data_IF_552373374728
#
_entry.id   IF_552373374728
#
_cell.length_a   1.000
_cell.length_b   1.000
_cell.length_c   1.000
_cell.angle_alpha   90.00
_cell.angle_beta   90.00
_cell.angle_gamma   90.00
#
_symmetry.space_group_name_H-M   'P 1'
#
loop_
_entity.id
_entity.type
_entity.pdbx_description
1 polymer ?
#
# COMPACT_ATOMS: atom_id res chain seq x y z
N UNK A 1 11.15 18.05 10.87
CA UNK A 1 10.65 16.97 10.08
C UNK A 1 9.87 16.21 10.66
N UNK A 2 8.90 15.82 11.16
CA UNK A 2 8.62 15.33 11.97
C UNK A 2 8.43 14.04 11.12
N UNK A 3 8.66 12.49 11.53
CA UNK A 3 8.54 11.81 11.17
C UNK A 3 8.00 10.71 11.45
N UNK A 4 6.41 9.80 11.11
CA UNK A 4 6.80 8.41 11.39
C UNK A 4 6.67 6.90 10.71
N UNK A 5 7.09 5.86 10.84
CA UNK A 5 6.81 4.63 10.33
C UNK A 5 5.31 4.54 11.07
N UNK A 6 4.56 3.76 10.13
CA UNK A 6 3.14 3.28 10.51
C UNK A 6 2.72 2.12 9.91
N UNK A 7 2.37 0.87 10.83
CA UNK A 7 1.88 -0.43 10.53
C UNK A 7 0.37 -0.03 11.52
N UNK A 8 -0.17 -1.70 10.42
CA UNK A 8 -1.18 -2.06 11.05
C UNK A 8 -1.21 -3.50 11.44
N UNK A 9 -1.01 -4.39 13.21
CA UNK A 9 -0.92 -5.89 13.59
C UNK A 9 -2.25 -5.82 13.68
N UNK A 10 -1.89 -7.80 13.35
CA UNK A 10 -2.93 -8.21 13.33
C UNK A 10 -2.81 -9.79 14.18
N UNK A 11 -4.11 -10.15 14.22
CA UNK A 11 -3.72 -11.86 14.73
C UNK A 11 -3.45 -12.70 13.76
N UNK A 12 -2.31 -13.20 13.88
CA UNK A 12 -1.56 -14.81 13.52
C UNK A 12 -0.03 -13.41 12.45
N UNK A 13 0.03 -12.15 12.49
CA UNK A 13 1.16 -11.83 12.34
C UNK A 13 2.12 -11.87 13.25
N UNK A 14 2.00 -12.27 14.32
CA UNK A 14 3.10 -11.93 16.05
C UNK A 14 4.47 -12.95 14.78
N UNK A 15 4.29 -13.72 14.38
CA UNK A 15 5.51 -14.57 14.12
C UNK A 15 6.21 -13.57 13.17
N UNK A 16 5.62 -12.29 12.30
CA UNK A 16 6.64 -11.49 11.97
C UNK A 16 6.82 -10.43 11.79
N UNK A 17 6.59 -9.90 13.29
CA UNK A 17 6.81 -8.90 13.67
C UNK A 17 8.20 -8.57 14.75
N UNK A 18 9.28 -10.05 14.75
CA UNK A 18 10.38 -9.71 15.00
C UNK A 18 11.03 -9.18 13.93
N UNK A 19 10.80 -9.91 12.55
CA UNK A 19 11.16 -9.04 12.06
C UNK A 19 11.06 -7.60 11.37
N UNK A 20 10.16 -7.38 11.50
CA UNK A 20 9.54 -5.95 11.34
C UNK A 20 10.44 -5.02 12.48
N UNK A 21 10.01 -4.89 13.28
CA UNK A 21 10.83 -4.58 14.56
C UNK A 21 12.29 -4.70 14.44
N UNK A 22 12.88 -5.94 13.98
CA UNK A 22 14.35 -5.47 13.90
C UNK A 22 14.80 -4.71 12.85
N UNK A 23 13.85 -4.64 11.69
CA UNK A 23 14.30 -4.08 10.43
C UNK A 23 14.06 -2.24 10.60
N UNK A 24 13.27 -1.71 12.27
CA UNK A 24 13.11 -0.69 12.09
C UNK A 24 14.47 0.13 13.08
N UNK A 25 14.53 -1.21 14.03
CA UNK A 25 16.19 -0.86 14.85
C UNK A 25 17.42 -0.73 13.65
N UNK A 26 17.18 -1.38 13.16
CA UNK A 26 18.47 -1.30 11.89
C UNK A 26 18.70 0.03 10.99
N UNK A 27 17.51 0.71 11.15
CA UNK A 27 17.46 1.79 10.13
C UNK A 27 18.68 2.89 10.54
N UNK A 28 19.84 3.82 9.49
CA UNK A 28 20.81 4.65 9.51
C UNK A 28 20.03 5.89 10.14
N UNK A 29 18.90 6.39 9.30
CA UNK A 29 18.28 7.42 10.32
C UNK A 29 17.19 7.20 11.43
N UNK A 30 17.63 7.25 12.98
CA UNK A 30 16.97 6.64 13.75
C UNK A 30 15.94 7.78 14.35
N UNK A 31 15.78 9.20 13.90
CA UNK A 31 14.68 10.28 14.07
C UNK A 31 13.66 9.76 13.38
N UNK A 32 12.36 9.19 14.08
CA UNK A 32 10.96 8.53 13.69
C UNK A 32 10.61 8.24 15.01
N UNK A 33 9.34 8.17 15.09
CA UNK A 33 8.23 7.64 15.63
C UNK A 33 7.64 6.21 14.98
N UNK A 34 6.97 5.72 15.66
CA UNK A 34 6.32 4.42 15.08
C UNK A 34 4.76 4.41 15.66
N UNK A 35 3.84 4.25 14.60
CA UNK A 35 2.70 4.00 14.81
C UNK A 35 2.18 2.56 14.73
N UNK A 36 1.46 2.02 15.80
CA UNK A 36 1.42 0.95 15.44
C UNK A 36 -0.45 1.05 15.96
N UNK A 37 -1.34 0.32 14.47
CA UNK A 37 -2.66 0.55 14.90
C UNK A 37 -2.85 -1.48 14.97
N UNK A 38 -3.07 -1.76 16.34
CA UNK A 38 -3.37 -2.97 16.61
C UNK A 38 -4.77 -3.35 16.67
N UNK A 39 -4.90 -4.36 15.66
CA UNK A 39 -6.21 -5.37 15.34
C UNK A 39 -6.36 -6.73 16.08
N UNK A 40 -7.01 -7.09 17.12
CA UNK A 40 -7.21 -8.38 17.74
C UNK A 40 -5.50 -8.85 18.02
N UNK A 41 -4.89 -8.65 18.09
CA UNK A 41 -3.54 -8.99 19.02
C UNK A 41 -3.93 -8.57 20.64
N UNK A 42 -3.59 -9.85 21.51
CA UNK A 42 -3.71 -9.53 22.70
C UNK A 42 -3.18 -8.85 23.44
N UNK A 43 -3.64 -8.07 24.56
CA UNK A 43 -2.22 -7.01 25.12
C UNK A 43 -1.71 -8.09 25.68
N UNK A 44 -1.80 -9.42 26.34
CA UNK A 44 -1.22 -10.49 26.86
C UNK A 44 0.66 -10.80 26.01
N UNK A 45 -0.29 -11.05 24.65
CA UNK A 45 1.29 -11.40 23.45
C UNK A 45 1.42 -9.96 22.93
N UNK A 46 1.14 -9.27 23.25
CA UNK A 46 1.74 -7.76 22.51
C UNK A 46 2.39 -7.49 23.25
N UNK A 47 2.24 -7.29 24.92
CA UNK A 47 3.34 -7.76 25.72
C UNK A 47 5.00 -7.99 25.74
N UNK A 48 4.37 -9.53 25.72
CA UNK A 48 5.47 -10.62 25.43
C UNK A 48 6.45 -9.81 24.32
N UNK A 49 5.70 -9.66 22.62
CA UNK A 49 6.37 -8.88 21.67
C UNK A 49 7.08 -8.05 21.98
N UNK A 50 6.40 -6.92 22.50
CA UNK A 50 7.29 -5.55 23.03
C UNK A 50 8.39 -5.78 23.81
N UNK A 51 8.85 -6.61 24.91
CA UNK A 51 9.66 -6.74 25.69
C UNK A 51 11.01 -7.75 25.17
N UNK A 52 10.61 -8.21 23.88
CA UNK A 52 12.03 -8.21 23.39
C UNK A 52 12.12 -7.24 22.31
N UNK A 53 11.97 -6.03 22.30
CA UNK A 53 12.31 -5.11 21.50
C UNK A 53 13.22 -4.04 21.94
N UNK A 54 13.72 -3.56 21.22
CA UNK A 54 15.16 -2.75 22.22
C UNK A 54 14.40 -1.68 22.54
N UNK A 55 15.41 -0.81 23.90
CA UNK A 55 14.78 0.26 24.35
C UNK A 55 14.45 1.38 23.63
N UNK A 56 15.55 1.04 22.52
CA UNK A 56 15.01 2.59 21.53
C UNK A 56 13.86 2.74 20.72
N UNK A 57 13.27 1.51 20.65
CA UNK A 57 12.18 1.52 19.70
C UNK A 57 10.98 1.52 20.78
N UNK A 58 10.99 0.74 21.64
CA UNK A 58 9.74 1.29 22.69
C UNK A 58 9.58 2.04 23.29
N UNK A 59 11.01 3.25 23.06
CA UNK A 59 10.46 4.75 23.35
C UNK A 59 10.08 5.71 22.37
N UNK A 60 9.63 4.78 21.23
CA UNK A 60 9.22 5.50 20.20
C UNK A 60 7.81 5.55 20.13
N UNK A 61 7.98 3.87 20.08
CA UNK A 61 6.23 3.56 20.14
C UNK A 61 4.94 4.00 20.46
N UNK A 62 4.51 3.94 19.40
CA UNK A 62 2.67 4.48 20.03
C UNK A 62 2.18 3.55 19.38
N UNK A 63 1.24 2.92 20.40
CA UNK A 63 0.18 1.79 20.15
C UNK A 63 -0.90 1.71 20.36
N UNK A 64 -2.18 1.91 19.32
CA UNK A 64 -3.12 2.43 19.25
C UNK A 64 -4.31 1.40 18.87
N UNK A 65 -5.16 0.45 20.08
CA UNK A 65 -5.74 -0.26 20.25
C UNK A 65 -6.85 -0.11 19.90
N UNK A 66 -7.32 -1.23 18.34
CA UNK A 66 -8.66 -1.03 18.10
C UNK A 66 -9.46 -2.62 18.40
N UNK A 67 -8.53 -3.62 18.91
CA UNK A 67 -8.83 -5.19 19.52
C UNK A 67 -10.53 -5.22 19.09
N UNK A 68 -11.17 -4.12 19.48
CA UNK A 68 -12.90 -3.79 20.07
C UNK A 68 -13.61 -3.65 19.17
N UNK A 69 -12.79 -2.72 17.95
CA UNK A 69 -13.34 -2.07 16.59
C UNK A 69 -14.72 -2.50 15.58
N UNK A 70 -14.39 -4.23 15.23
CA UNK A 70 -14.64 -4.65 14.18
C UNK A 70 -14.26 -4.14 12.71
N UNK A 71 -13.39 -3.16 12.90
CA UNK A 71 -13.20 -2.48 11.60
C UNK A 71 -12.45 -3.36 10.77
N UNK A 72 -13.04 -3.27 9.52
CA UNK A 72 -12.08 -3.88 8.29
C UNK A 72 -11.04 -3.69 7.94
N UNK A 73 -9.63 -4.10 7.57
CA UNK A 73 -8.88 -3.63 7.30
C UNK A 73 -8.15 -2.50 6.23
N UNK A 74 -9.37 -2.22 6.05
CA UNK A 74 -9.22 -0.73 5.07
C UNK A 74 -9.63 0.37 6.10
N UNK A 75 -10.36 0.46 6.58
CA UNK A 75 -10.70 1.27 7.63
C UNK A 75 -9.52 1.28 9.01
N UNK A 76 -8.95 -0.02 9.60
CA UNK A 76 -7.82 0.46 9.98
C UNK A 76 -6.48 1.08 9.74
N UNK A 77 -6.40 1.21 8.31
CA UNK A 77 -5.48 1.83 7.46
C UNK A 77 -5.87 3.29 7.53
N UNK A 78 -7.39 3.65 7.26
CA UNK A 78 -7.39 4.57 7.43
C UNK A 78 -7.16 5.72 8.78
N UNK A 79 -7.14 4.70 9.64
CA UNK A 79 -6.98 5.19 11.09
C UNK A 79 -5.34 5.35 11.52
N UNK A 80 -4.71 4.47 10.76
CA UNK A 80 -3.62 5.25 10.95
C UNK A 80 -3.07 6.11 10.04
N UNK A 81 -3.51 6.65 9.21
CA UNK A 81 -3.89 7.90 8.09
C UNK A 81 -4.18 9.00 9.25
N UNK A 82 -5.28 8.74 9.94
CA UNK A 82 -5.74 9.61 11.08
C UNK A 82 -4.80 10.01 12.03
N UNK A 83 -4.66 8.36 12.91
CA UNK A 83 -3.43 8.76 14.11
C UNK A 83 -2.34 9.61 13.79
N UNK A 84 -1.47 9.42 12.41
CA UNK A 84 -0.49 9.99 12.07
C UNK A 84 -0.53 11.78 12.01
N UNK A 85 -2.04 12.16 11.36
CA UNK A 85 -2.54 13.56 11.42
C UNK A 85 -2.84 13.99 12.73
N UNK A 86 -3.50 13.57 13.24
CA UNK A 86 -3.48 14.21 15.34
C UNK A 86 -2.08 14.10 15.68
N UNK A 87 -1.11 13.63 15.23
CA UNK A 87 0.27 13.33 16.23
C UNK A 87 0.70 14.50 15.84
N UNK A 88 0.11 14.91 14.45
CA UNK A 88 1.02 16.25 13.53
C UNK A 88 2.52 15.96 12.47
N UNK A 89 2.09 14.63 12.45
CA UNK A 89 3.45 13.77 11.88
C UNK A 89 3.32 14.73 10.36
N UNK A 90 4.52 15.01 9.65
CA UNK A 90 4.59 15.79 7.94
C UNK A 90 4.90 14.65 7.14
N UNK A 91 5.78 13.27 7.81
CA UNK A 91 5.69 12.47 6.63
C UNK A 91 5.50 10.78 7.43
N UNK A 92 4.57 10.12 6.89
CA UNK A 92 4.10 8.78 7.08
C UNK A 92 5.03 7.68 6.29
N UNK A 93 5.58 6.83 6.32
CA UNK A 93 6.56 6.36 6.29
C UNK A 93 5.32 4.58 6.35
N UNK A 94 4.78 4.27 5.08
CA UNK A 94 3.99 3.14 5.32
C UNK A 94 4.55 1.61 5.30
N UNK A 95 4.21 0.36 6.27
CA UNK A 95 5.33 -0.48 6.45
C UNK A 95 4.11 -1.86 6.46
N UNK A 96 3.80 -2.70 5.65
CA UNK A 96 3.33 -4.12 6.76
C UNK A 96 4.10 -4.74 7.54
N UNK A 97 3.31 -5.18 8.63
CA UNK A 97 3.67 -5.84 9.62
C UNK A 97 4.21 -7.22 9.40
N UNK A 98 4.53 -7.75 7.84
CA UNK A 98 5.15 -8.98 7.77
C UNK A 98 6.13 -8.79 6.76
N UNK A 99 6.20 -7.29 6.56
CA UNK A 99 7.58 -6.59 5.68
C UNK A 99 8.65 -6.26 6.51
N UNK A 100 9.65 -6.01 5.83
CA UNK A 100 10.63 -5.28 6.41
C UNK A 100 11.25 -4.20 5.27
N UNK A 101 11.79 -2.65 6.08
CA UNK A 101 12.45 -2.23 5.61
C UNK A 101 13.83 -2.08 5.31
N UNK A 102 14.79 -1.73 4.32
CA UNK A 102 15.97 -2.04 4.06
C UNK A 102 16.68 -0.60 4.74
N UNK A 103 17.96 -0.60 5.60
CA UNK A 103 18.17 -0.20 6.67
C UNK A 103 18.77 1.12 6.44
N UNK A 104 18.38 1.81 5.45
CA UNK A 104 18.15 3.08 4.68
C UNK A 104 16.73 3.92 4.41
N UNK A 105 16.27 3.36 4.34
CA UNK A 105 14.53 3.50 4.02
C UNK A 105 13.82 4.96 4.69
N UNK A 106 14.49 4.67 5.33
CA UNK A 106 13.73 5.99 6.63
C UNK A 106 14.29 7.59 5.84
N UNK A 107 16.00 7.51 5.91
CA UNK A 107 17.09 8.65 5.56
C UNK A 107 16.29 8.69 3.46
N UNK A 108 16.35 7.26 3.11
CA UNK A 108 16.54 7.73 1.49
C UNK A 108 14.89 8.03 1.28
N UNK A 109 13.95 8.23 1.84
CA UNK A 109 12.40 8.95 1.93
C UNK A 109 12.85 10.25 2.26
N UNK A 110 13.58 10.94 3.77
CA UNK A 110 13.38 11.70 4.25
C UNK A 110 14.85 12.45 2.72
N UNK A 111 15.38 12.26 2.54
CA UNK A 111 16.73 13.32 1.66
C UNK A 111 15.97 13.36 0.22
N UNK A 112 15.48 12.17 -0.38
CA UNK A 112 14.74 12.67 -1.67
C UNK A 112 13.47 13.24 -1.59
N UNK A 113 12.70 13.30 -0.38
CA UNK A 113 11.16 14.34 0.19
C UNK A 113 11.68 15.60 -0.90
N UNK A 114 10.49 16.02 -2.28
CA UNK A 114 10.00 17.05 -2.90
C UNK A 114 9.13 17.27 -2.36
N UNK A 115 8.36 17.97 -1.81
CA UNK A 115 7.09 19.04 -1.68
C UNK A 115 6.15 19.00 -2.52
N UNK A 116 6.88 19.27 -3.74
CA UNK A 116 5.93 19.17 -4.82
C UNK A 116 5.14 17.57 -5.39
N UNK A 117 5.68 16.52 -4.36
CA UNK A 117 4.99 15.58 -4.36
C UNK A 117 4.42 15.22 -2.98
N UNK A 118 3.07 14.15 -3.05
CA UNK A 118 2.34 14.01 -1.91
C UNK A 118 2.78 12.38 -1.65
N UNK A 119 2.89 11.61 -2.04
CA UNK A 119 3.52 10.17 -2.09
C UNK A 119 4.93 10.42 -2.40
N UNK A 120 5.38 9.04 -1.73
CA UNK A 120 7.01 8.45 -2.49
C UNK A 120 6.53 6.96 -2.32
N UNK A 121 7.36 6.13 -3.34
CA UNK A 121 7.12 4.86 -3.31
C UNK A 121 8.69 4.24 -3.51
N UNK A 122 9.24 3.27 -3.29
CA UNK A 122 10.33 2.48 -3.38
C UNK A 122 10.00 1.19 -4.01
N UNK A 123 11.34 0.23 -4.82
CA UNK A 123 10.99 -0.90 -5.15
C UNK A 123 10.92 -2.19 -3.97
N UNK A 124 9.80 -2.98 -4.70
CA UNK A 124 9.83 -3.98 -3.90
C UNK A 124 11.07 -5.26 -4.48
N UNK A 125 11.06 -5.99 -3.37
CA UNK A 125 12.13 -6.92 -3.48
C UNK A 125 11.35 -8.45 -2.51
N UNK A 126 11.82 -9.34 -3.07
CA UNK A 126 11.17 -10.71 -2.06
C UNK A 126 12.81 -10.74 -1.00
N UNK A 127 12.24 -11.32 -0.32
CA UNK A 127 13.41 -12.03 0.81
C UNK A 127 14.55 -12.44 0.16
N UNK A 128 14.94 -12.68 -0.98
CA UNK A 128 16.15 -13.31 -1.88
C UNK A 128 16.57 -12.42 -2.40
N UNK A 129 16.01 -11.18 -2.32
CA UNK A 129 16.85 -10.33 -3.53
C UNK A 129 16.12 -9.97 -4.83
N UNK A 130 15.71 -10.84 -4.68
CA UNK A 130 14.84 -10.33 -6.29
C UNK A 130 13.88 -9.25 -6.73
N UNK A 131 13.79 -8.78 -7.42
CA UNK A 131 12.29 -7.52 -7.79
C UNK A 131 11.45 -8.66 -7.98
N UNK A 132 10.25 -7.97 -7.39
CA UNK A 132 9.16 -8.17 -7.34
C UNK A 132 8.29 -7.89 -8.86
N UNK A 133 8.70 -6.46 -9.19
CA UNK A 133 8.10 -6.30 -10.33
C UNK A 133 9.17 -5.66 -11.43
N UNK A 134 8.90 -5.43 -12.55
CA UNK A 134 9.67 -4.61 -13.29
C UNK A 134 10.03 -3.11 -13.02
N UNK A 135 10.55 -2.47 -13.60
CA UNK A 135 10.99 -1.26 -13.60
C UNK A 135 9.69 -0.81 -12.95
N UNK A 136 9.88 0.39 -12.09
CA UNK A 136 8.83 1.47 -11.86
C UNK A 136 8.89 2.55 -12.57
N UNK A 137 8.33 3.57 -12.79
CA UNK A 137 8.16 4.77 -13.09
C UNK A 137 8.67 5.73 -12.09
N UNK A 138 9.45 6.63 -12.47
CA UNK A 138 9.94 7.63 -11.60
C UNK A 138 9.04 8.80 -11.06
N UNK A 139 7.64 8.86 -11.35
CA UNK A 139 6.63 9.70 -11.32
C UNK A 139 5.85 9.20 -11.89
N UNK A 140 4.16 9.45 -11.09
CA UNK A 140 3.07 8.70 -10.97
C UNK A 140 2.67 10.13 -11.09
N UNK A 141 1.72 10.46 -11.46
CA UNK A 141 1.21 11.75 -12.44
C UNK A 141 -0.22 12.30 -12.37
N UNK A 142 -0.98 11.08 -13.06
CA UNK A 142 -2.25 11.33 -13.24
C UNK A 142 -2.76 9.66 -12.40
N UNK A 143 -3.84 9.79 -12.33
CA UNK A 143 -4.81 8.43 -11.72
C UNK A 143 -4.63 7.72 -12.97
N UNK A 144 -5.21 7.24 -14.16
CA UNK A 144 -4.42 6.79 -15.25
C UNK A 144 -3.17 5.52 -15.38
N UNK A 145 -2.17 6.39 -14.80
CA UNK A 145 -0.94 5.48 -14.78
C UNK A 145 -0.94 4.37 -13.65
N UNK A 146 -2.35 4.45 -12.95
CA UNK A 146 -2.28 3.26 -12.34
C UNK A 146 -4.18 2.66 -11.86
N UNK A 147 -4.10 2.87 -13.48
CA UNK A 147 -5.43 3.00 -13.59
C UNK A 147 -6.48 1.46 -13.95
N UNK A 148 -5.38 0.79 -14.49
CA UNK A 148 -5.81 -0.62 -14.59
C UNK A 148 -4.88 -1.31 -13.72
N UNK A 149 -3.11 -1.23 -13.51
CA UNK A 149 -2.69 -2.03 -12.67
C UNK A 149 -2.23 -0.86 -11.85
N UNK A 150 -1.26 -1.91 -10.89
CA UNK A 150 -1.22 -1.00 -9.05
C UNK A 150 0.40 -1.73 -8.96
N UNK A 151 1.63 -0.74 -8.50
CA UNK A 151 2.77 -0.72 -8.45
C UNK A 151 2.86 -0.02 -6.87
N UNK A 152 1.69 0.67 -6.46
CA UNK A 152 1.98 1.70 -5.34
C UNK A 152 1.16 0.05 -4.13
N UNK A 153 1.77 0.21 -3.32
CA UNK A 153 1.53 -0.75 -1.96
C UNK A 153 1.54 0.07 -0.93
N UNK A 154 1.06 -0.33 0.22
CA UNK A 154 1.52 0.06 1.71
C UNK A 154 2.53 -0.04 1.81
N UNK A 155 3.22 -0.97 1.85
CA UNK A 155 4.74 -1.59 2.70
C UNK A 155 6.26 -0.81 1.47
N UNK A 156 5.65 -0.40 0.25
CA UNK A 156 6.68 0.42 -0.95
C UNK A 156 6.21 1.59 -0.30
N UNK A 157 5.31 2.31 0.24
CA UNK A 157 4.30 3.91 -0.02
C UNK A 157 4.99 4.93 1.19
N UNK A 158 5.00 5.44 0.92
CA UNK A 158 5.23 7.11 2.07
C UNK A 158 4.38 8.36 1.86
N UNK A 159 3.38 8.81 2.36
CA UNK A 159 3.00 10.18 2.29
C UNK A 159 3.31 11.18 3.10
N UNK A 160 3.31 12.15 2.44
CA UNK A 160 3.77 13.32 3.15
C UNK A 160 2.13 14.21 3.24
N UNK A 161 1.96 14.15 4.67
CA UNK A 161 0.58 14.06 5.36
C UNK A 161 0.55 15.85 5.01
N UNK A 162 1.69 16.77 5.05
CA UNK A 162 1.48 18.03 4.91
C UNK A 162 0.52 18.59 3.43
N UNK A 163 0.82 17.55 2.57
CA UNK A 163 0.76 17.62 1.14
C UNK A 163 -1.21 17.36 0.79
N UNK A 164 -2.24 17.07 2.01
CA UNK A 164 -3.30 16.39 2.32
C UNK A 164 -3.87 17.68 3.77
N UNK A 165 -5.16 17.39 3.44
CA UNK A 165 -6.01 17.94 4.25
C UNK A 165 -6.70 16.83 5.45
N UNK A 166 -6.98 17.22 6.28
CA UNK A 166 -7.94 16.42 7.49
C UNK A 166 -9.28 15.83 6.80
N UNK A 167 -10.04 16.67 5.80
CA UNK A 167 -11.04 16.42 4.75
C UNK A 167 -10.92 15.30 3.98
N UNK A 168 -9.48 15.45 3.02
CA UNK A 168 -9.01 14.11 2.15
C UNK A 168 -9.49 12.86 3.36
N UNK A 169 -8.57 12.58 4.35
CA UNK A 169 -8.18 11.90 4.98
C UNK A 169 -9.93 11.04 5.57
N UNK A 170 -10.81 11.95 6.21
CA UNK A 170 -11.97 11.53 6.08
C UNK A 170 -12.80 11.29 5.03
N UNK A 171 -12.66 11.84 3.89
CA UNK A 171 -13.80 11.52 2.81
C UNK A 171 -12.97 9.71 2.24
N UNK A 172 -11.95 9.17 2.85
CA UNK A 172 -11.61 7.81 2.14
C UNK A 172 -12.63 6.90 3.02
N UNK A 173 -13.45 7.22 3.82
CA UNK A 173 -14.52 6.71 4.98
C UNK A 173 -14.26 5.30 5.52
N UNK A 174 -15.68 4.99 5.75
CA UNK A 174 -15.20 3.42 5.65
C UNK A 174 -15.61 2.66 4.71
N UNK A 175 -14.29 2.11 3.99
CA UNK A 175 -14.11 1.78 2.60
C UNK A 175 -14.32 -0.23 2.71
N UNK A 176 -15.36 -0.89 2.16
CA UNK A 176 -15.26 -2.06 1.75
C UNK A 176 -14.52 -2.17 0.90
N UNK A 177 -13.37 -2.69 0.85
CA UNK A 177 -12.10 -3.27 -0.06
C UNK A 177 -10.96 -3.88 0.62
N UNK A 178 -10.93 -4.92 -0.60
CA UNK A 178 -9.58 -5.66 -0.15
C UNK A 178 -8.16 -4.90 -0.85
N UNK A 179 -8.52 -4.00 -1.38
CA UNK A 179 -7.36 -3.51 -2.27
C UNK A 179 -7.34 -1.94 -1.67
N UNK A 180 -6.97 -1.79 -0.22
CA UNK A 180 -7.05 -0.12 0.27
C UNK A 180 -5.89 0.54 -0.43
N UNK A 181 -5.13 -0.13 -0.87
CA UNK A 181 -3.76 0.83 -1.32
C UNK A 181 -3.61 1.47 -2.72
N UNK A 182 -4.60 0.60 -3.47
CA UNK A 182 -4.87 0.84 -4.90
C UNK A 182 -6.24 2.06 -4.48
N UNK A 183 -6.89 2.06 -4.05
CA UNK A 183 -7.67 3.02 -3.68
C UNK A 183 -7.13 4.08 -3.26
N UNK A 184 -6.40 4.08 -2.15
CA UNK A 184 -6.01 5.45 -1.65
C UNK A 184 -4.72 5.90 -2.71
N UNK A 185 -3.95 5.24 -3.14
CA UNK A 185 -3.19 6.50 -4.49
C UNK A 185 -4.21 6.64 -5.41
N UNK A 186 -5.18 5.48 -6.04
CA UNK A 186 -6.28 6.42 -7.27
C UNK A 186 -6.37 7.88 -6.20
N UNK A 187 -6.79 8.17 -5.06
CA UNK A 187 -8.06 8.98 -4.15
C UNK A 187 -7.40 10.13 -4.63
N UNK A 188 -5.73 9.88 -4.06
CA UNK A 188 -4.51 10.70 -3.84
C UNK A 188 -4.34 11.32 -5.50
N UNK A 189 -4.11 10.22 -6.34
CA UNK A 189 -4.40 10.93 -7.94
C UNK A 189 -5.47 11.47 -8.09
N UNK A 190 -6.32 11.26 -7.86
CA UNK A 190 -7.86 12.25 -8.83
C UNK A 190 -8.05 13.64 -7.91
N UNK A 191 -7.48 13.60 -6.90
CA UNK A 191 -7.12 14.86 -6.10
C UNK A 191 -5.86 15.62 -6.49
N UNK A 192 -5.34 15.37 -7.82
CA UNK A 192 -4.51 16.35 -8.55
C UNK A 192 -2.79 16.03 -7.55
N UNK A 193 -2.93 14.77 -6.61
CA UNK A 193 -1.78 14.57 -6.00
C UNK A 193 -0.65 13.91 -6.77
N UNK A 194 0.25 14.03 -6.57
CA UNK A 194 1.63 13.38 -7.44
C UNK A 194 2.55 12.47 -6.51
N UNK A 195 3.42 11.58 -7.38
CA UNK A 195 3.71 10.69 -7.16
C UNK A 195 5.19 10.51 -7.34
N UNK A 196 6.16 9.98 -6.38
CA UNK A 196 7.62 10.06 -7.23
C UNK A 196 8.78 8.94 -6.38
N UNK A 197 8.85 7.87 -7.44
CA UNK A 197 10.07 7.28 -6.43
C UNK A 197 11.14 7.60 -6.02
N UNK A 198 11.46 6.93 -5.12
CA UNK A 198 12.66 7.05 -4.00
C UNK A 198 13.52 6.11 -4.36
N UNK A 199 14.76 6.44 -4.61
CA UNK A 199 15.84 5.97 -5.47
C UNK A 199 16.67 5.20 -3.83
N UNK A 200 17.67 3.78 -4.21
CA UNK A 200 18.42 3.31 -3.54
C UNK A 200 18.14 2.73 -2.17
N UNK A 201 16.85 2.41 -2.03
CA UNK A 201 16.27 1.78 -0.44
C UNK A 201 15.24 0.65 -1.39
N UNK A 202 15.17 -0.02 -0.55
CA UNK A 202 13.95 -1.37 -0.93
C UNK A 202 12.74 -1.46 0.18
N UNK A 203 11.70 -2.18 0.33
CA UNK A 203 11.17 -2.95 1.00
C UNK A 203 11.24 -4.45 0.70
N UNK A 204 11.60 -5.86 1.48
CA UNK A 204 11.45 -6.60 1.43
C UNK A 204 10.20 -7.21 1.73
N UNK A 205 9.32 -7.50 0.41
CA UNK A 205 8.13 -7.97 0.69
C UNK A 205 8.19 -9.30 0.75
N UNK A 206 6.99 -10.33 1.56
CA UNK A 206 7.09 -11.30 1.92
C UNK A 206 5.82 -12.11 0.89
N UNK A 207 6.30 -12.66 0.67
CA UNK A 207 5.38 -13.80 -0.23
C UNK A 207 5.31 -15.05 0.17
N UNK A 208 3.51 -15.22 0.75
CA UNK A 208 3.18 -16.61 0.95
C UNK A 208 2.03 -16.83 0.17
N UNK A 209 1.29 -17.94 0.41
CA UNK A 209 0.08 -18.70 -0.34
C UNK A 209 -1.28 -17.29 -0.25
N UNK A 210 -1.46 -17.17 1.03
CA UNK A 210 -2.54 -15.73 1.47
C UNK A 210 -2.32 -14.65 0.53
N UNK A 211 -1.27 -14.22 0.29
CA UNK A 211 -1.06 -12.90 -0.37
C UNK A 211 -2.19 -12.65 -1.66
N UNK A 212 -3.07 -11.69 -1.00
CA UNK A 212 -4.49 -11.33 -2.19
C UNK A 212 -3.60 -11.02 -3.51
N UNK A 213 -2.74 -10.22 -3.61
CA UNK A 213 -1.60 -10.21 -4.31
C UNK A 213 -0.44 -11.10 -4.25
N UNK A 214 -0.49 -11.94 -4.68
CA UNK A 214 0.61 -13.04 -5.34
C UNK A 214 1.64 -13.10 -6.37
N UNK A 215 2.30 -14.29 -6.68
CA UNK A 215 3.10 -13.91 -8.04
C UNK A 215 1.93 -13.78 -9.02
N UNK A 216 2.57 -12.81 -10.15
CA UNK A 216 1.05 -12.71 -11.56
C UNK A 216 1.75 -14.19 -12.03
N UNK A 217 1.04 -15.30 -11.92
CA UNK A 217 1.01 -16.34 -12.44
C UNK A 217 -0.28 -16.05 -13.54
N UNK A 218 -0.16 -16.70 -14.83
CA UNK A 218 -1.38 -16.72 -15.64
C UNK A 218 -2.52 -17.72 -15.22
N UNK A 219 -3.49 -17.79 -15.12
CA UNK A 219 -4.47 -18.95 -15.17
C UNK A 219 -5.92 -18.52 -15.05
N UNK A 220 -6.50 -19.04 -15.33
CA UNK A 220 -8.22 -18.98 -15.76
C UNK A 220 -8.86 -18.16 -14.70
N UNK A 221 -8.34 -18.69 -13.47
CA UNK A 221 -8.63 -18.46 -11.90
C UNK A 221 -8.29 -17.12 -11.74
N UNK A 222 -6.71 -17.02 -11.79
CA UNK A 222 -6.05 -15.43 -11.59
C UNK A 222 -7.24 -14.43 -12.57
N UNK A 223 -6.61 -14.31 -13.63
CA UNK A 223 -8.04 -13.76 -14.58
C UNK A 223 -9.45 -13.96 -13.75
N UNK A 224 -9.79 -14.58 -13.68
CA UNK A 224 -11.29 -14.37 -13.11
C UNK A 224 -11.35 -13.59 -11.59
N UNK A 225 -10.24 -13.93 -10.48
CA UNK A 225 -9.76 -13.36 -9.78
C UNK A 225 -10.07 -11.56 -10.37
N UNK A 226 -8.94 -11.11 -10.49
CA UNK A 226 -8.32 -10.16 -11.14
C UNK A 226 -9.66 -8.95 -11.72
N UNK A 227 -10.44 -9.89 -12.50
CA UNK A 227 -11.27 -9.43 -13.32
C UNK A 227 -12.66 -8.99 -11.79
N UNK A 228 -12.99 -9.53 -10.76
CA UNK A 228 -13.98 -8.98 -9.85
C UNK A 228 -12.96 -7.87 -8.88
N UNK A 229 -11.67 -7.86 -8.70
CA UNK A 229 -10.67 -7.32 -8.23
C UNK A 229 -11.28 -5.36 -8.61
N UNK A 230 -11.40 -6.11 -10.21
CA UNK A 230 -10.94 -4.75 -10.84
C UNK A 230 -12.29 -3.90 -10.98
N UNK A 231 -13.39 -4.88 -11.01
CA UNK A 231 -14.70 -4.18 -11.07
C UNK A 231 -15.29 -3.98 -9.31
N UNK A 232 -14.79 -4.47 -8.45
CA UNK A 232 -14.90 -3.73 -7.38
C UNK A 232 -14.34 -2.47 -7.29
N UNK A 233 -13.10 -2.24 -7.41
CA UNK A 233 -12.29 -1.36 -7.68
C UNK A 233 -12.87 -0.24 -8.53
N UNK A 234 -13.49 -0.12 -9.89
CA UNK A 234 -14.00 1.20 -10.58
C UNK A 234 -15.48 1.15 -9.39
N UNK A 235 -16.14 0.20 -9.29
CA UNK A 235 -17.60 0.65 -8.71
C UNK A 235 -16.65 1.69 -7.46
N UNK A 236 -15.84 1.59 -6.66
CA UNK A 236 -15.45 2.63 -5.47
C UNK A 236 -15.59 3.86 -5.92
N UNK A 237 -14.86 3.95 -7.56
CA UNK A 237 -13.97 5.29 -7.92
C UNK A 237 -14.91 5.95 -9.33
N UNK A 238 -15.82 4.88 -9.39
CA UNK A 238 -16.92 6.13 -10.67
C UNK A 238 -17.76 6.95 -9.78
N UNK A 239 -17.74 7.94 -8.62
CA UNK A 239 -18.20 8.67 -8.39
C UNK A 239 -17.05 9.58 -8.59
N UNK A 240 -16.03 9.77 -9.40
CA UNK A 240 -14.90 10.59 -9.05
C UNK A 240 -14.71 10.76 -10.57
N UNK A 241 -14.84 9.71 -10.94
CA UNK A 241 -14.15 10.01 -12.62
C UNK A 241 -14.79 9.37 -13.68
N UNK A 242 -15.08 9.90 -15.12
CA UNK A 242 -16.13 9.13 -16.09
C UNK A 242 -15.14 7.50 -16.47
N UNK A 243 -13.50 8.25 -16.45
CA UNK A 243 -12.85 7.02 -17.06
C UNK A 243 -13.07 5.71 -15.85
N UNK A 244 -13.13 5.45 -14.92
CA UNK A 244 -13.80 4.31 -13.70
C UNK A 244 -14.84 3.83 -13.98
N UNK A 245 -15.98 4.81 -15.09
CA UNK A 245 -17.29 3.81 -15.38
C UNK A 245 -17.52 3.44 -16.62
N UNK A 246 -16.50 4.01 -17.81
CA UNK A 246 -16.34 3.41 -18.65
C UNK A 246 -15.44 1.96 -18.25
N UNK A 247 -14.35 1.90 -17.94
CA UNK A 247 -13.77 0.38 -17.43
C UNK A 247 -14.89 -0.54 -16.99
N UNK A 248 -15.66 -0.22 -15.77
CA UNK A 248 -16.75 -1.06 -14.82
C UNK A 248 -17.29 -1.50 -16.20
N UNK A 249 -18.17 -0.80 -16.68
CA UNK A 249 -18.91 -1.06 -18.22
C UNK A 249 -18.16 -2.44 -18.94
N UNK A 250 -17.26 -1.82 -19.37
CA UNK A 250 -16.15 -3.17 -19.99
C UNK A 250 -16.01 -4.57 -19.30
N UNK A 251 -15.24 -4.30 -18.57
CA UNK A 251 -15.23 -5.26 -17.50
C UNK A 251 -16.44 -5.81 -16.97
N UNK A 252 -17.75 -5.24 -17.41
CA UNK A 252 -18.99 -6.37 -16.73
C UNK A 252 -19.55 -6.66 -17.58
N UNK A 253 -19.36 -6.06 -19.18
CA UNK A 253 -20.50 -6.62 -20.36
C UNK A 253 -18.96 -8.00 -20.37
N UNK A 254 -18.04 -7.36 -20.96
CA UNK A 254 -17.23 -8.62 -21.63
C UNK A 254 -17.68 -10.02 -20.76
N UNK A 255 -17.27 -11.45 -21.43
CA UNK A 255 -17.43 -12.44 -20.76
C UNK A 255 -15.73 -13.14 -20.27
N UNK A 256 -15.92 -13.83 -19.25
CA UNK A 256 -14.45 -13.81 -18.41
C UNK A 256 -13.78 -14.89 -20.12
N UNK A 257 -14.36 -16.05 -20.31
CA UNK A 257 -13.78 -17.14 -21.73
C UNK A 257 -13.09 -16.01 -22.51
N UNK A 258 -13.79 -14.67 -22.62
CA UNK A 258 -13.03 -13.85 -23.75
C UNK A 258 -12.15 -13.15 -23.52
N UNK A 259 -11.83 -12.85 -22.41
CA UNK A 259 -10.78 -11.81 -21.69
C UNK A 259 -9.55 -13.21 -21.85
N UNK A 260 -9.90 -14.39 -21.12
CA UNK A 260 -9.22 -15.47 -20.98
C UNK A 260 -8.22 -15.70 -22.33
N UNK A 261 -8.72 -15.56 -23.06
CA UNK A 261 -8.31 -15.81 -24.85
C UNK A 261 -7.41 -14.81 -25.30
N UNK A 262 -7.46 -14.01 -25.32
CA UNK A 262 -7.08 -12.36 -25.32
C UNK A 262 -5.95 -12.44 -24.94
N UNK A 263 -5.69 -12.58 -23.55
CA UNK A 263 -4.49 -12.22 -22.62
C UNK A 263 -3.74 -12.89 -22.53
N UNK A 264 -3.55 -14.26 -23.36
CA UNK A 264 -2.51 -15.42 -22.98
C UNK A 264 -1.24 -15.14 -22.99
N UNK A 265 -1.13 -14.42 -24.04
CA UNK A 265 0.19 -13.89 -24.17
C UNK A 265 1.03 -12.24 -24.36
N UNK A 266 0.28 -11.79 -23.25
CA UNK A 266 0.64 -10.22 -22.58
C UNK A 266 1.97 -10.48 -21.91
N UNK A 267 2.65 -9.67 -22.06
CA UNK A 267 4.09 -9.43 -21.55
C UNK A 267 3.80 -8.98 -20.27
N UNK A 268 4.08 -9.47 -19.28
CA UNK A 268 3.97 -9.06 -17.46
C UNK A 268 4.64 -8.44 -16.74
N UNK A 269 4.09 -7.25 -16.46
CA UNK A 269 5.17 -6.31 -15.62
C UNK A 269 5.32 -6.65 -14.32
N UNK A 270 4.75 -7.57 -13.82
CA UNK A 270 5.06 -8.10 -12.68
C UNK A 270 4.18 -7.13 -11.68
N UNK A 271 3.48 -6.39 -12.25
CA UNK A 271 2.23 -5.38 -12.05
C UNK A 271 1.46 -5.84 -10.77
N UNK A 272 0.97 -5.68 -9.79
CA UNK A 272 -0.44 -5.96 -9.61
C UNK A 272 -1.88 -5.64 -10.08
N UNK A 273 -2.55 -6.71 -10.64
CA UNK A 273 -3.62 -6.41 -11.01
C UNK A 273 -3.30 -6.10 -12.96
N UNK A 274 -2.55 -6.66 -13.31
CA UNK A 274 -1.86 -6.58 -14.53
C UNK A 274 -1.86 -7.79 -15.89
N UNK A 275 -2.91 -8.55 -15.25
CA UNK A 275 -2.95 -9.17 -16.13
C UNK A 275 -4.22 -9.45 -17.24
N UNK A 276 -5.14 -8.69 -17.37
CA UNK A 276 -6.65 -7.84 -17.93
C UNK A 276 -6.53 -6.74 -18.14
N UNK A 277 -5.19 -6.10 -18.70
CA UNK A 277 -5.43 -4.49 -19.22
C UNK A 277 -6.17 -4.43 -20.07
N UNK A 278 -6.81 -3.45 -20.71
CA UNK A 278 -7.40 -3.47 -22.15
C UNK A 278 -7.00 -1.90 -22.73
N UNK A 279 -6.85 -1.92 -23.82
CA UNK A 279 -7.00 -0.73 -24.27
C UNK A 279 -8.27 0.19 -24.82
N UNK A 280 -8.72 1.04 -24.16
CA UNK A 280 -9.88 1.83 -24.06
C UNK A 280 -9.45 2.68 -25.32
N UNK A 281 -10.50 2.96 -26.19
CA UNK A 281 -10.48 3.82 -27.12
C UNK A 281 -10.12 5.36 -26.78
N UNK A 282 -8.96 6.23 -27.22
CA UNK A 282 -9.32 7.41 -26.95
C UNK A 282 -10.23 8.45 -27.49
N UNK A 283 -11.50 9.22 -26.84
CA UNK A 283 -11.91 10.33 -27.13
C UNK A 283 -11.33 10.61 -27.68
N UNK A 284 -11.45 11.25 -29.24
CA UNK A 284 -11.27 12.63 -30.35
C UNK A 284 -11.28 13.83 -29.74
#
# INVERSE_FOLDING_TARGET
MKTAVGSVIFEGAEKYLRDFFLSLEMQTDQDFSIIIINDNISSEHLDQIIRQVSPNIKERLSIVDRTQSKLNPAALRVELLREAFYKDIDLLIMLDCDDKASCNRVCCVKEQLDPAYTFFYNELLDFNGNSIMKELPDYTLNYRDIGQSNYLGISNGAIFLKGISQAFIESLGEVETRIFDWYLYSRLLLNEKKGKKINGCYTYYRIYEANLAGKCEWSRQAVKKEIEIKKEHYRLLTPYANYYKKLLQVYSSTCTEQFTEQFADQEMTGYWWSLTNIQLEEER
#
